data_IF_517332902773
#
_entry.id   IF_517332902773
#
_cell.length_a   1.000
_cell.length_b   1.000
_cell.length_c   1.000
_cell.angle_alpha   90.00
_cell.angle_beta   90.00
_cell.angle_gamma   90.00
#
_symmetry.space_group_name_H-M   'P 1'
#
loop_
_entity.id
_entity.type
_entity.pdbx_description
1 polymer ?
#
# COMPACT_ATOMS: atom_id res chain seq x y z
N UNK A 1 -2.29 8.84 -8.67
CA UNK A 1 -3.31 9.70 -9.68
C UNK A 1 -4.60 8.28 -9.34
N UNK A 2 -6.12 8.60 -8.96
CA UNK A 2 -6.78 7.82 -8.85
C UNK A 2 -7.52 7.53 -10.38
N UNK A 3 -7.05 7.05 -10.70
CA UNK A 3 -7.16 6.74 -12.07
C UNK A 3 -6.39 5.17 -12.44
N UNK A 4 -6.79 4.33 -13.79
CA UNK A 4 -5.90 3.39 -14.79
C UNK A 4 -4.38 4.04 -15.01
N UNK A 5 -3.91 2.77 -15.51
CA UNK A 5 -2.31 3.51 -15.73
C UNK A 5 -2.48 4.00 -17.14
N UNK A 6 -3.34 4.01 -18.34
CA UNK A 6 -3.32 4.43 -19.56
C UNK A 6 -4.08 6.13 -19.09
N UNK A 7 -5.08 6.13 -18.63
CA UNK A 7 -5.26 7.52 -18.23
C UNK A 7 -4.22 8.78 -16.85
N UNK A 8 -3.42 7.72 -16.89
CA UNK A 8 -2.53 8.46 -15.47
C UNK A 8 -1.51 8.75 -16.67
N UNK A 9 -0.81 7.88 -17.73
CA UNK A 9 0.43 8.20 -18.54
C UNK A 9 -0.53 9.15 -19.44
N UNK A 10 -1.37 9.26 -19.94
CA UNK A 10 -2.07 10.75 -20.62
C UNK A 10 -2.06 11.77 -20.16
N UNK A 11 -2.55 11.44 -18.50
CA UNK A 11 -2.38 12.93 -17.94
C UNK A 11 -1.03 13.17 -17.66
N UNK A 12 0.11 12.76 -17.37
CA UNK A 12 1.31 13.10 -17.13
C UNK A 12 1.52 12.57 -15.82
N UNK A 13 0.72 12.17 -15.02
CA UNK A 13 0.75 11.58 -14.04
C UNK A 13 1.84 10.43 -13.62
N UNK A 14 2.90 10.62 -12.34
CA UNK A 14 3.84 9.50 -12.34
C UNK A 14 3.25 8.02 -12.11
N UNK A 15 1.74 8.40 -11.46
CA UNK A 15 1.80 6.81 -10.88
C UNK A 15 0.30 6.95 -10.89
N UNK A 16 -0.23 5.65 -10.79
CA UNK A 16 -1.68 5.16 -11.07
C UNK A 16 -2.14 4.37 -9.96
N UNK A 17 -3.33 4.07 -9.59
CA UNK A 17 -3.80 3.15 -8.39
C UNK A 17 -5.28 2.46 -8.95
N UNK A 18 -5.24 1.33 -7.76
CA UNK A 18 -6.38 0.06 -8.27
C UNK A 18 -7.58 1.16 -8.68
N UNK A 19 -7.67 2.25 -8.01
CA UNK A 19 -8.45 3.03 -7.44
C UNK A 19 -10.45 2.87 -8.57
N UNK A 20 -9.78 2.71 -9.78
CA UNK A 20 -11.00 1.99 -10.70
C UNK A 20 -11.32 0.75 -11.05
N UNK A 21 -10.21 -0.19 -10.21
CA UNK A 21 -10.66 -1.66 -10.33
C UNK A 21 -11.71 -1.90 -9.67
N UNK A 22 -12.59 -2.80 -10.19
CA UNK A 22 -13.98 -3.40 -9.58
C UNK A 22 -13.55 -4.61 -8.61
N UNK A 23 -13.79 -4.32 -7.16
CA UNK A 23 -14.02 -5.42 -6.61
C UNK A 23 -14.89 -6.36 -6.63
N UNK A 24 -15.17 -7.82 -6.40
CA UNK A 24 -16.42 -8.49 -5.91
C UNK A 24 -16.94 -8.19 -4.83
N UNK A 25 -18.34 -7.31 -5.22
CA UNK A 25 -19.13 -7.41 -3.58
C UNK A 25 -20.37 -8.25 -3.62
N UNK A 26 -20.17 -9.53 -3.86
CA UNK A 26 -21.42 -10.81 -3.84
C UNK A 26 -20.55 -11.66 -3.20
N UNK A 27 -21.53 -12.22 -1.98
CA UNK A 27 -20.94 -12.52 -0.57
C UNK A 27 -21.45 -13.66 -1.24
N UNK A 28 -21.75 -14.78 -2.49
CA UNK A 28 -22.26 -15.65 -2.61
C UNK A 28 -20.75 -15.99 -3.96
N UNK A 29 -19.74 -15.20 -4.19
CA UNK A 29 -19.29 -15.19 -5.04
C UNK A 29 -17.45 -15.66 -4.44
N UNK A 30 -17.03 -16.78 -5.08
CA UNK A 30 -15.99 -17.20 -4.27
C UNK A 30 -14.86 -16.18 -3.41
N UNK A 31 -14.66 -15.48 -4.82
CA UNK A 31 -14.16 -14.44 -5.16
C UNK A 31 -14.37 -13.11 -4.09
N UNK A 32 -15.34 -12.98 -3.46
CA UNK A 32 -15.79 -11.83 -2.75
C UNK A 32 -14.90 -11.18 -1.99
N UNK A 33 -14.89 -9.47 -2.17
CA UNK A 33 -13.13 -8.77 -1.49
C UNK A 33 -12.47 -8.75 -2.19
N UNK A 34 -12.37 -9.90 -3.84
CA UNK A 34 -11.08 -9.44 -4.48
C UNK A 34 -11.17 -8.46 -5.72
N UNK A 35 -10.38 -8.04 -5.83
CA UNK A 35 -10.14 -7.34 -7.61
C UNK A 35 -11.02 -8.98 -8.63
N UNK A 36 -11.99 -7.90 -9.13
CA UNK A 36 -12.31 -8.40 -10.24
C UNK A 36 -11.37 -9.03 -11.72
N UNK A 37 -11.07 -10.55 -11.59
CA UNK A 37 -10.44 -10.75 -12.75
C UNK A 37 -11.40 -10.78 -13.88
N UNK A 38 -10.53 -10.79 -15.34
CA UNK A 38 -11.52 -11.17 -16.88
C UNK A 38 -12.24 -12.27 -16.90
N UNK A 39 -12.13 -13.11 -16.09
CA UNK A 39 -12.70 -14.86 -15.88
C UNK A 39 -14.08 -14.58 -15.51
N UNK A 40 -13.97 -13.64 -14.22
CA UNK A 40 -15.37 -13.66 -13.30
C UNK A 40 -16.29 -13.12 -14.24
N UNK A 41 -15.81 -11.41 -14.77
CA UNK A 41 -16.46 -10.75 -15.77
C UNK A 41 -17.13 -12.01 -16.89
N UNK A 42 -16.50 -12.88 -17.40
CA UNK A 42 -17.10 -13.76 -18.30
C UNK A 42 -15.85 -13.40 -19.66
N UNK A 43 -14.93 -12.57 -19.48
CA UNK A 43 -14.08 -12.25 -20.66
C UNK A 43 -13.06 -13.21 -21.34
N UNK A 44 -13.21 -13.06 -22.39
CA UNK A 44 -12.13 -14.24 -22.36
C UNK A 44 -11.39 -13.13 -23.58
N UNK A 45 -10.08 -13.00 -22.57
CA UNK A 45 -8.41 -12.05 -22.39
C UNK A 45 -7.25 -13.01 -22.52
N UNK A 46 -6.68 -13.06 -23.81
CA UNK A 46 -5.47 -13.72 -23.99
C UNK A 46 -4.52 -13.30 -22.46
N UNK A 47 -4.11 -14.25 -21.89
CA UNK A 47 -2.95 -14.21 -20.92
C UNK A 47 -1.62 -13.47 -21.43
N UNK A 48 -1.01 -12.43 -20.21
CA UNK A 48 -0.06 -11.52 -20.39
C UNK A 48 0.95 -12.10 -19.60
N UNK A 49 2.19 -11.69 -20.20
CA UNK A 49 2.97 -12.43 -19.62
C UNK A 49 4.45 -11.21 -19.85
N UNK A 50 4.90 -11.07 -18.43
CA UNK A 50 6.13 -10.16 -18.20
C UNK A 50 7.05 -10.55 -19.08
N UNK A 51 8.65 -9.36 -19.29
CA UNK A 51 9.48 -10.23 -19.90
C UNK A 51 10.31 -10.92 -19.86
N UNK A 52 9.78 -11.78 -18.64
CA UNK A 52 10.80 -12.91 -18.14
C UNK A 52 9.95 -14.54 -18.41
N UNK A 53 8.66 -14.13 -19.23
CA UNK A 53 7.40 -15.00 -19.25
C UNK A 53 7.14 -15.77 -18.38
N UNK A 54 6.58 -14.71 -17.18
CA UNK A 54 6.01 -15.12 -16.17
C UNK A 54 4.07 -14.27 -16.15
N UNK A 55 3.35 -15.01 -15.94
CA UNK A 55 2.07 -14.57 -16.31
C UNK A 55 1.67 -13.13 -15.41
N UNK A 56 1.17 -12.48 -15.70
CA UNK A 56 0.74 -11.07 -15.17
C UNK A 56 -0.82 -11.05 -15.17
N UNK A 57 -1.16 -11.15 -13.88
CA UNK A 57 -2.37 -10.52 -13.44
C UNK A 57 -3.48 -9.16 -13.99
N UNK A 58 -4.45 -9.85 -14.85
CA UNK A 58 -5.14 -8.94 -15.05
C UNK A 58 -6.63 -8.24 -14.53
N UNK A 59 -6.64 -6.96 -14.56
CA UNK A 59 -8.05 -6.38 -13.49
C UNK A 59 -9.02 -6.15 -14.50
N UNK A 60 -10.28 -5.37 -14.53
CA UNK A 60 -11.68 -4.94 -15.03
C UNK A 60 -11.72 -3.69 -14.01
N UNK A 61 -12.08 -2.96 -14.78
CA UNK A 61 -12.75 -1.45 -14.87
C UNK A 61 -13.94 -1.59 -15.50
N UNK A 62 -14.98 -0.69 -15.51
CA UNK A 62 -15.62 0.03 -16.53
C UNK A 62 -15.17 1.36 -17.34
N UNK A 63 -14.99 0.90 -18.55
CA UNK A 63 -14.66 2.26 -19.58
C UNK A 63 -15.64 3.26 -19.62
N UNK A 64 -14.91 4.54 -19.53
CA UNK A 64 -15.54 5.89 -19.06
C UNK A 64 -16.04 6.13 -20.22
N UNK A 65 -15.74 5.62 -21.65
CA UNK A 65 -15.88 6.21 -22.74
C UNK A 65 -16.98 5.08 -23.47
N UNK A 66 -17.06 3.74 -22.57
CA UNK A 66 -17.87 2.66 -23.57
C UNK A 66 -18.62 2.76 -22.49
N UNK A 67 -19.01 2.37 -20.99
CA UNK A 67 -19.69 1.78 -20.26
C UNK A 67 -19.75 0.93 -20.05
N UNK A 68 -18.82 -0.14 -20.62
CA UNK A 68 -18.87 -1.56 -20.37
C UNK A 68 -17.34 -1.62 -19.70
N UNK A 69 -17.50 -3.09 -19.78
CA UNK A 69 -16.33 -3.58 -19.03
C UNK A 69 -15.18 -4.09 -19.96
N UNK A 70 -13.91 -3.24 -19.66
CA UNK A 70 -12.90 -3.43 -20.20
C UNK A 70 -11.63 -3.87 -19.15
N UNK A 71 -10.18 -4.84 -19.38
CA UNK A 71 -9.38 -4.73 -19.10
C UNK A 71 -8.61 -3.74 -18.98
N UNK A 72 -7.85 -3.04 -17.41
CA UNK A 72 -7.26 -1.88 -16.84
C UNK A 72 -6.43 -1.44 -17.76
N UNK A 73 -5.68 -2.58 -18.39
CA UNK A 73 -4.08 -2.08 -18.93
C UNK A 73 -5.27 -1.29 -20.82
N UNK A 74 -6.47 -2.08 -21.14
CA UNK A 74 -6.38 -1.49 -22.39
C UNK A 74 -7.65 -0.60 -22.67
N UNK A 75 -8.19 -0.37 -20.92
CA UNK A 75 -9.12 0.81 -20.79
C UNK A 75 -8.35 2.23 -21.22
N UNK A 76 -8.89 2.90 -21.75
CA UNK A 76 -8.24 4.66 -21.95
C UNK A 76 -8.29 5.22 -20.94
N UNK A 77 -9.70 5.02 -19.82
CA UNK A 77 -10.00 5.89 -18.95
C UNK A 77 -11.40 5.00 -17.67
N UNK A 78 -10.71 4.05 -16.67
CA UNK A 78 -11.16 3.91 -15.82
C UNK A 78 -12.56 4.74 -15.20
N UNK A 79 -13.65 4.16 -14.89
CA UNK A 79 -14.84 5.18 -14.43
C UNK A 79 -14.82 5.11 -13.08
N UNK A 80 -14.19 6.26 -12.38
CA UNK A 80 -14.10 6.15 -10.74
C UNK A 80 -15.04 5.47 -9.88
N UNK A 81 -16.22 6.06 -9.70
CA UNK A 81 -17.27 5.89 -9.28
C UNK A 81 -18.38 5.27 -9.32
N UNK A 82 -18.60 4.14 -9.74
CA UNK A 82 -19.10 2.94 -9.60
C UNK A 82 -19.64 1.64 -8.97
N UNK A 83 -21.06 1.52 -8.71
CA UNK A 83 -21.29 0.61 -8.28
C UNK A 83 -22.59 -0.29 -9.02
N UNK A 84 -22.53 -1.77 -9.24
CA UNK A 84 -23.57 -2.51 -10.62
C UNK A 84 -22.94 -3.76 -10.30
N UNK A 85 -23.37 -4.16 -11.32
CA UNK A 85 -22.97 -6.05 -11.93
C UNK A 85 -22.44 -6.09 -13.28
N UNK A 86 -21.70 -6.57 -12.95
CA UNK A 86 -20.75 -7.52 -14.54
C UNK A 86 -20.80 -8.58 -14.39
N UNK A 87 -21.25 -9.08 -15.43
CA UNK A 87 -21.73 -10.44 -15.68
C UNK A 87 -22.28 -11.61 -14.71
N UNK A 88 -23.53 -10.67 -14.19
CA UNK A 88 -24.53 -10.88 -12.94
C UNK A 88 -23.83 -11.48 -11.81
N UNK A 89 -22.28 -10.38 -11.02
CA UNK A 89 -21.68 -10.59 -10.13
C UNK A 89 -21.81 -8.84 -10.06
N UNK A 90 -22.33 -8.36 -8.43
CA UNK A 90 -21.86 -7.93 -7.84
C UNK A 90 -20.79 -6.82 -7.68
N UNK A 91 -20.60 -5.80 -8.10
CA UNK A 91 -18.90 -5.08 -8.23
C UNK A 91 -18.89 -3.61 -7.61
N UNK A 92 -17.93 -3.21 -7.06
CA UNK A 92 -17.78 -1.79 -7.22
C UNK A 92 -16.15 -1.46 -6.80
N UNK A 93 -16.41 -0.25 -7.54
CA UNK A 93 -14.73 0.14 -7.45
C UNK A 93 -13.73 0.07 -6.07
N UNK A 94 -12.93 0.13 -6.15
CA UNK A 94 -11.77 0.42 -5.35
C UNK A 94 -12.25 1.75 -4.18
N UNK A 95 -12.62 2.79 -5.56
CA UNK A 95 -12.89 4.06 -4.63
C UNK A 95 -14.07 4.36 -4.35
N UNK A 96 -15.49 3.67 -4.71
CA UNK A 96 -16.42 3.62 -4.36
C UNK A 96 -16.38 3.33 -2.58
N UNK A 97 -15.72 1.74 -2.51
CA UNK A 97 -15.89 1.36 -1.60
C UNK A 97 -15.19 2.64 0.06
N UNK A 98 -13.82 2.96 -1.04
CA UNK A 98 -13.12 3.91 -0.29
C UNK A 98 -14.01 5.35 0.63
N UNK A 99 -14.96 5.50 -0.55
CA UNK A 99 -15.65 6.73 -0.14
C UNK A 99 -17.03 6.59 0.88
N UNK A 100 -17.39 5.14 1.18
CA UNK A 100 -18.49 4.55 2.09
C UNK A 100 -17.58 4.56 3.32
N UNK A 101 -16.16 3.99 3.18
CA UNK A 101 -15.78 3.84 4.68
C UNK A 101 -15.44 5.65 5.05
N UNK A 102 -14.69 6.50 4.30
CA UNK A 102 -14.70 7.66 4.76
C UNK A 102 -15.81 8.69 4.85
N UNK A 103 -17.21 8.15 4.53
CA UNK A 103 -18.03 9.23 5.05
C UNK A 103 -18.88 8.49 5.81
N UNK A 104 -18.33 7.26 6.37
CA UNK A 104 -18.77 6.56 7.78
C UNK A 104 -19.09 7.36 9.13
N UNK A 105 -18.50 8.29 9.09
CA UNK A 105 -18.19 9.22 10.07
C UNK A 105 -18.22 10.62 9.46
N UNK A 106 -18.97 11.37 10.20
CA UNK A 106 -19.20 12.95 9.60
C UNK A 106 -18.27 13.85 9.93
N UNK A 107 -18.06 15.09 9.15
CA UNK A 107 -16.59 15.41 9.99
C UNK A 107 -16.25 16.30 11.07
N UNK A 108 -17.62 16.29 11.88
CA UNK A 108 -17.98 16.82 13.27
C UNK A 108 -17.71 15.57 14.30
N UNK A 109 -17.86 14.23 13.67
CA UNK A 109 -17.61 12.88 14.47
C UNK A 109 -16.07 13.05 14.23
N UNK A 110 -15.91 12.94 13.20
CA UNK A 110 -14.49 13.09 12.63
C UNK A 110 -13.51 14.08 13.78
N UNK A 111 -13.78 15.32 14.34
CA UNK A 111 -13.54 16.06 14.82
C UNK A 111 -13.20 15.95 16.41
N UNK A 112 -13.95 15.27 16.83
CA UNK A 112 -14.11 14.46 18.03
C UNK A 112 -13.52 13.83 18.48
N UNK A 113 -13.16 12.81 17.37
CA UNK A 113 -12.01 11.57 17.34
C UNK A 113 -10.55 12.40 17.69
N UNK A 114 -10.61 13.41 16.54
CA UNK A 114 -9.22 13.72 16.29
C UNK A 114 -8.87 14.25 17.28
N UNK A 115 -9.73 15.55 17.77
CA UNK A 115 -9.56 16.69 18.76
C UNK A 115 -9.09 17.57 17.66
N UNK A 116 -9.22 17.40 16.24
CA UNK A 116 -9.18 18.30 15.59
C UNK A 116 -9.99 19.44 14.96
N UNK A 117 -9.84 20.75 15.10
CA UNK A 117 -11.24 21.60 14.52
C UNK A 117 -12.02 21.23 13.41
N UNK A 118 -12.59 20.87 13.29
CA UNK A 118 -13.62 21.23 11.86
C UNK A 118 -13.35 22.46 10.53
N UNK A 119 -12.65 23.55 11.27
CA UNK A 119 -12.29 24.35 10.67
C UNK A 119 -11.15 24.38 10.23
N UNK A 120 -10.28 23.69 11.35
CA UNK A 120 -8.85 23.44 10.63
C UNK A 120 -8.93 22.58 9.76
N UNK A 121 -9.63 21.20 9.72
CA UNK A 121 -9.79 20.40 8.94
C UNK A 121 -10.01 20.98 7.53
N UNK A 122 -11.43 21.58 7.59
CA UNK A 122 -10.96 22.25 5.79
C UNK A 122 -10.25 23.17 5.54
N UNK A 123 -9.31 23.92 6.24
CA UNK A 123 -9.02 25.05 6.06
C UNK A 123 -7.91 24.33 5.60
N UNK A 124 -7.04 23.05 6.30
CA UNK A 124 -6.32 22.57 5.46
C UNK A 124 -5.99 21.41 4.32
N UNK A 125 -7.58 20.80 4.51
CA UNK A 125 -7.89 20.32 2.94
C UNK A 125 -7.65 21.41 1.89
N UNK A 126 -8.62 22.66 2.10
CA UNK A 126 -8.74 23.60 0.82
C UNK A 126 -7.19 24.14 0.34
N UNK A 127 -6.07 24.28 1.22
CA UNK A 127 -4.90 24.52 1.33
C UNK A 127 -3.90 23.27 0.30
N UNK A 128 -4.50 22.36 1.33
CA UNK A 128 -3.29 21.71 0.38
C UNK A 128 -4.05 20.94 -1.13
N UNK A 129 -5.67 21.31 -0.94
CA UNK A 129 -5.90 20.78 -2.75
C UNK A 129 -5.38 22.20 -3.86
N UNK A 130 -5.59 23.58 -2.87
CA UNK A 130 -4.68 24.26 -4.04
C UNK A 130 -3.37 24.39 -4.60
N UNK A 131 -2.86 23.37 -4.54
CA UNK A 131 -1.40 23.44 -4.77
C UNK A 131 -1.23 22.24 -5.78
N UNK A 132 -2.22 21.83 -6.28
CA UNK A 132 -2.43 20.06 -7.13
C UNK A 132 -1.22 19.02 -7.24
N UNK A 133 -0.75 19.39 -7.97
CA UNK A 133 0.62 18.26 -7.70
C UNK A 133 1.97 18.59 -6.79
N UNK A 134 1.83 19.84 -6.73
CA UNK A 134 2.85 20.28 -5.81
C UNK A 134 3.28 20.27 -4.40
N UNK A 135 2.52 19.41 -4.01
CA UNK A 135 1.99 19.23 -2.46
C UNK A 135 2.26 17.90 -2.37
N UNK A 136 3.39 18.05 -0.93
CA UNK A 136 3.41 16.37 0.05
C UNK A 136 3.27 16.22 1.16
N UNK A 137 2.69 15.14 1.82
CA UNK A 137 2.81 15.05 2.77
C UNK A 137 4.33 14.22 3.78
N UNK A 138 4.89 14.77 4.71
CA UNK A 138 6.11 14.77 5.18
C UNK A 138 5.60 13.71 6.84
N UNK A 139 6.03 12.30 6.66
CA UNK A 139 5.69 12.11 7.87
C UNK A 139 7.32 10.75 7.90
N UNK A 140 7.78 10.65 8.85
CA UNK A 140 8.71 10.01 9.55
C UNK A 140 8.73 10.15 10.59
N UNK A 141 8.97 8.96 11.36
CA UNK A 141 9.28 8.42 12.54
C UNK A 141 8.29 8.92 13.66
N UNK A 142 7.24 10.01 13.75
CA UNK A 142 6.65 10.17 14.65
C UNK A 142 4.87 9.37 14.37
N UNK A 143 4.18 9.91 13.15
CA UNK A 143 3.00 8.98 13.22
C UNK A 143 3.05 7.91 12.49
N UNK A 144 4.27 7.14 12.13
CA UNK A 144 4.69 6.14 11.81
C UNK A 144 5.30 4.94 12.84
N UNK A 145 5.76 5.57 13.82
CA UNK A 145 6.06 4.96 15.35
C UNK A 145 5.02 5.00 16.17
N UNK A 146 4.09 5.21 15.61
CA UNK A 146 2.62 4.57 16.99
C UNK A 146 2.43 3.21 16.19
N UNK A 147 1.20 3.01 17.44
CA UNK A 147 0.33 1.45 17.05
C UNK A 147 -0.36 1.30 15.89
N UNK A 148 -1.31 2.52 15.35
CA UNK A 148 -1.94 2.52 14.44
C UNK A 148 -1.07 3.65 12.60
N UNK A 149 0.46 3.70 13.15
CA UNK A 149 1.24 4.01 12.45
C UNK A 149 0.83 3.70 10.67
N UNK A 150 0.78 2.50 10.51
CA UNK A 150 0.53 1.72 9.10
C UNK A 150 -0.50 2.24 8.45
N UNK A 151 -1.67 2.62 9.57
CA UNK A 151 -3.01 3.39 8.91
C UNK A 151 -2.70 4.74 8.43
N UNK A 152 -1.82 5.48 8.93
CA UNK A 152 -1.50 6.89 8.77
C UNK A 152 -0.47 6.89 7.92
N UNK A 153 0.19 6.25 7.41
CA UNK A 153 1.28 6.02 6.13
C UNK A 153 0.40 5.77 5.24
N UNK A 154 -0.57 4.97 5.39
CA UNK A 154 -1.80 4.22 4.28
C UNK A 154 -2.27 5.80 3.88
N UNK A 155 -2.56 6.64 4.98
CA UNK A 155 -4.18 7.95 4.89
C UNK A 155 -3.02 8.95 3.99
N UNK A 156 -1.84 9.51 4.02
CA UNK A 156 -0.85 10.10 4.13
C UNK A 156 -0.71 9.39 2.31
N UNK A 157 -0.34 8.41 2.13
CA UNK A 157 0.10 7.54 0.81
C UNK A 157 -2.08 7.79 -0.02
N UNK A 158 -2.38 8.09 0.49
CA UNK A 158 -4.12 8.38 -0.14
C UNK A 158 -4.08 9.30 -0.50
N UNK A 159 -4.00 10.28 -0.11
CA UNK A 159 -3.57 11.43 -0.11
C UNK A 159 -2.77 11.97 -1.21
N UNK A 160 -1.65 11.73 -1.38
CA UNK A 160 -0.63 11.56 -2.85
C UNK A 160 -1.18 11.15 -3.76
N UNK A 161 -2.12 9.97 -3.68
CA UNK A 161 -2.82 9.41 -4.94
C UNK A 161 -3.81 10.15 -5.71
N UNK A 162 -4.55 10.77 -4.20
CA UNK A 162 -5.89 11.77 -5.06
C UNK A 162 -5.34 12.92 -5.73
N UNK A 163 -4.21 13.51 -5.20
CA UNK A 163 -3.64 14.67 -5.37
C UNK A 163 -3.06 14.26 -7.23
N UNK A 164 -2.53 13.18 -7.39
CA UNK A 164 -1.86 12.83 -8.25
C UNK A 164 -0.23 13.21 -7.94
N UNK A 165 0.29 13.18 -6.38
CA UNK A 165 1.32 14.27 -6.51
C UNK A 165 2.53 12.96 -6.48
N UNK A 166 2.32 11.48 -6.62
CA UNK A 166 3.55 10.71 -6.40
C UNK A 166 4.08 10.57 -8.07
N UNK A 167 5.40 10.74 -7.89
CA UNK A 167 6.80 10.72 -8.88
C UNK A 167 6.40 12.11 -9.71
N UNK A 168 5.74 13.20 -9.00
CA UNK A 168 5.48 14.45 -9.88
C UNK A 168 6.78 15.08 -8.89
N UNK A 169 7.10 16.16 -9.99
CA UNK A 169 8.38 17.63 -9.59
C UNK A 169 7.17 18.06 -8.63
N UNK A 170 8.08 18.41 -7.41
CA UNK A 170 7.20 19.11 -6.25
C UNK A 170 6.22 18.76 -5.54
N UNK A 171 6.17 16.81 -5.70
CA UNK A 171 5.42 16.25 -4.79
C UNK A 171 6.07 15.61 -3.87
N UNK A 172 5.55 14.11 -3.63
CA UNK A 172 6.27 13.36 -3.56
C UNK A 172 6.88 11.94 -4.68
N UNK A 173 8.26 12.54 -3.87
CA UNK A 173 9.34 11.15 -4.61
C UNK A 173 9.73 10.06 -3.76
N UNK A 174 9.47 8.73 -4.54
CA UNK A 174 9.99 7.78 -3.74
C UNK A 174 11.17 7.55 -2.96
N UNK A 175 10.97 7.64 -1.56
CA UNK A 175 12.25 7.84 -0.94
C UNK A 175 13.75 7.39 -1.18
N UNK A 176 14.75 7.37 -2.06
CA UNK A 176 16.09 7.18 -2.15
C UNK A 176 16.58 6.89 -1.06
N UNK A 177 16.90 6.09 -0.47
CA UNK A 177 18.01 5.77 0.32
C UNK A 177 18.65 6.69 0.95
N UNK A 178 18.52 7.47 2.61
CA UNK A 178 19.58 8.67 2.07
C UNK A 178 20.87 8.38 1.95
N UNK A 179 21.44 9.74 1.08
CA UNK A 179 22.96 8.93 0.92
C UNK A 179 24.09 8.69 2.10
N UNK A 180 24.35 7.21 2.31
CA UNK A 180 25.26 7.35 3.19
C UNK A 180 26.39 7.84 3.40
N UNK A 181 26.40 9.10 4.07
CA UNK A 181 27.68 9.40 4.00
C UNK A 181 29.10 9.12 4.61
N UNK A 182 28.73 7.37 4.38
CA UNK A 182 29.99 6.19 4.93
C UNK A 182 29.67 5.10 4.13
N UNK A 183 29.88 5.54 2.90
CA UNK A 183 29.48 3.89 2.08
C UNK A 183 30.68 4.59 0.58
N UNK A 184 30.83 3.23 -0.07
CA UNK A 184 31.88 3.53 -1.45
C UNK A 184 31.39 4.63 -2.28
N UNK A 185 31.93 5.35 -2.24
CA UNK A 185 31.47 6.68 -3.16
C UNK A 185 31.04 7.64 -2.52
N UNK A 186 30.70 7.56 -1.24
CA UNK A 186 30.83 9.03 -0.61
C UNK A 186 31.71 9.67 0.19
N UNK A 187 31.21 11.35 0.23
CA UNK A 187 32.31 12.06 0.80
C UNK A 187 33.42 11.72 1.51
N UNK A 188 33.10 10.74 2.24
CA UNK A 188 33.68 10.04 3.48
C UNK A 188 33.62 8.22 3.28
N UNK A 189 34.45 7.60 3.00
CA UNK A 189 34.39 6.01 2.87
C UNK A 189 35.18 5.43 4.11
N UNK A 190 34.07 5.46 5.20
CA UNK A 190 34.36 4.93 6.31
C UNK A 190 34.82 3.41 6.21
N UNK A 191 34.46 2.44 5.09
CA UNK A 191 34.80 1.35 4.80
C UNK A 191 36.15 1.06 4.73
N UNK A 192 37.47 1.98 4.44
CA UNK A 192 38.83 1.96 3.93
C UNK A 192 39.03 2.03 5.55
N UNK A 193 38.65 2.74 6.90
CA UNK A 193 39.22 2.73 8.12
C UNK A 193 39.35 1.91 8.64
N UNK A 194 41.31 1.48 9.43
CA UNK A 194 41.39 0.66 9.73
C UNK A 194 40.77 0.84 10.81
N UNK A 195 40.65 -0.28 11.85
CA UNK A 195 40.34 -0.36 13.19
C UNK A 195 39.09 0.40 13.92
N UNK A 196 38.10 0.30 12.79
CA UNK A 196 36.50 1.13 12.72
C UNK A 196 35.89 -0.27 13.56
N UNK A 197 35.24 -0.15 14.70
CA UNK A 197 34.38 -0.62 15.48
C UNK A 197 33.12 -1.65 14.71
N UNK A 198 33.48 -3.01 14.29
CA UNK A 198 32.62 -3.67 14.10
C UNK A 198 31.37 -3.72 14.93
N UNK A 199 30.79 -2.56 14.82
CA UNK A 199 29.24 -2.39 15.31
C UNK A 199 28.53 -2.77 14.32
N UNK A 200 28.12 -4.73 14.19
CA UNK A 200 26.82 -4.72 13.85
C UNK A 200 25.93 -5.13 15.05
N UNK A 201 24.42 -3.70 14.68
CA UNK A 201 23.75 -3.70 15.41
C UNK A 201 23.11 -4.55 14.85
N UNK A 202 23.48 -5.57 15.26
CA UNK A 202 22.37 -6.60 15.18
C UNK A 202 21.32 -6.44 16.25
N UNK A 203 20.39 -5.73 15.71
CA UNK A 203 19.19 -5.88 16.30
C UNK A 203 18.95 -7.60 16.39
N UNK A 204 18.36 -8.13 18.15
CA UNK A 204 18.02 -8.83 18.16
C UNK A 204 17.03 -9.34 17.16
N UNK A 205 17.63 -10.89 17.23
CA UNK A 205 16.49 -11.50 16.02
C UNK A 205 15.24 -11.79 15.85
N UNK A 206 14.62 -10.83 15.06
CA UNK A 206 13.19 -10.73 14.51
C UNK A 206 12.87 -11.96 13.44
N UNK A 207 11.98 -12.52 14.02
CA UNK A 207 11.36 -13.17 13.75
C UNK A 207 11.09 -12.69 11.85
N UNK A 208 10.74 -11.36 11.56
CA UNK A 208 10.40 -10.70 10.37
C UNK A 208 11.29 -10.01 9.62
N UNK A 209 12.84 -10.69 10.09
CA UNK A 209 13.94 -10.18 9.20
C UNK A 209 14.59 -11.64 8.44
N UNK A 210 13.59 -12.60 8.53
CA UNK A 210 14.37 -13.65 7.50
C UNK A 210 13.89 -13.84 6.40
N UNK A 211 12.90 -12.84 5.96
CA UNK A 211 12.72 -12.78 4.71
C UNK A 211 11.73 -14.25 3.96
N UNK A 212 11.19 -14.71 5.59
CA UNK A 212 11.05 -16.06 5.00
C UNK A 212 9.47 -16.27 5.49
N UNK A 213 8.34 -16.76 4.70
CA UNK A 213 7.29 -17.13 5.07
C UNK A 213 7.26 -17.51 6.45
N UNK A 214 6.35 -17.35 7.33
CA UNK A 214 5.77 -18.06 8.84
C UNK A 214 6.28 -19.60 8.35
N UNK A 215 5.01 -19.87 7.77
CA UNK A 215 5.01 -21.23 7.46
C UNK A 215 6.06 -22.42 6.75
N UNK A 216 7.21 -21.30 6.62
CA UNK A 216 8.66 -22.71 6.19
C UNK A 216 9.66 -21.95 7.22
N UNK A 217 9.20 -21.38 8.35
CA UNK A 217 10.01 -21.25 9.38
C UNK A 217 10.19 -22.75 10.34
N UNK A 218 11.33 -22.97 11.44
CA UNK A 218 11.41 -24.35 11.73
C UNK A 218 10.21 -24.45 12.95
N UNK A 219 10.33 -23.01 13.34
CA UNK A 219 9.33 -23.11 14.51
C UNK A 219 7.70 -23.73 14.28
N UNK A 220 6.90 -23.31 12.66
CA UNK A 220 6.10 -23.77 12.26
C UNK A 220 5.90 -25.41 12.02
N UNK A 221 6.83 -24.96 11.43
CA UNK A 221 7.42 -26.92 11.08
C UNK A 221 7.71 -27.54 12.34
N UNK A 222 8.17 -27.19 13.64
CA UNK A 222 7.88 -28.17 14.64
C UNK A 222 6.61 -28.35 15.38
N UNK A 223 5.94 -26.84 15.34
CA UNK A 223 4.30 -26.96 16.12
C UNK A 223 3.68 -27.82 15.25
N UNK A 224 3.56 -27.72 13.53
CA UNK A 224 2.90 -28.51 13.04
C UNK A 224 3.03 -30.38 13.52
N UNK A 225 4.59 -30.92 13.47
CA UNK A 225 4.78 -31.98 13.73
C UNK A 225 4.68 -32.08 15.11
N UNK A 226 4.46 -31.46 16.45
CA UNK A 226 3.55 -31.67 17.63
C UNK A 226 2.36 -31.77 17.07
N UNK A 227 1.70 -31.79 16.38
CA UNK A 227 0.14 -31.66 16.16
C UNK A 227 -0.65 -30.97 16.13
N UNK A 228 -0.04 -29.71 16.36
CA UNK A 228 -0.85 -28.56 16.23
C UNK A 228 -1.11 -27.77 14.76
N UNK A 229 -2.67 -27.84 14.64
CA UNK A 229 -3.32 -27.46 13.31
C UNK A 229 -2.76 -25.64 12.96
N UNK A 230 -2.47 -25.59 12.34
CA UNK A 230 -2.64 -24.24 11.71
C UNK A 230 -1.57 -23.04 12.98
N UNK A 231 -0.73 -23.56 13.41
CA UNK A 231 0.19 -22.50 14.66
C UNK A 231 0.14 -21.50 13.62
N UNK A 232 -0.23 -19.79 14.34
CA UNK A 232 0.04 -18.98 14.59
C UNK A 232 0.92 -18.15 15.25
N UNK A 233 1.77 -17.22 14.90
CA UNK A 233 3.27 -16.88 15.37
C UNK A 233 2.41 -16.23 16.51
N UNK A 234 3.52 -16.12 17.77
CA UNK A 234 3.18 -15.53 18.47
C UNK A 234 3.43 -13.90 18.60
N UNK A 235 4.22 -13.46 17.29
CA UNK A 235 3.56 -12.19 17.32
C UNK A 235 3.67 -12.23 15.64
N UNK A 236 3.19 -10.67 15.34
CA UNK A 236 2.96 -10.72 13.79
C UNK A 236 4.04 -10.67 13.16
N UNK A 237 3.44 -11.53 12.12
CA UNK A 237 4.92 -11.90 11.54
C UNK A 237 4.65 -10.86 10.11
N UNK A 238 6.15 -10.45 9.98
CA UNK A 238 6.15 -9.73 8.70
C UNK A 238 7.74 -10.23 7.96
N UNK A 239 6.90 -10.71 6.89
CA UNK A 239 7.48 -10.87 5.86
C UNK A 239 8.19 -9.93 5.00
N UNK A 240 9.50 -9.00 5.30
CA UNK A 240 10.08 -8.29 4.50
C UNK A 240 11.57 -8.59 4.27
N UNK A 241 12.05 -8.66 3.17
CA UNK A 241 13.49 -8.08 2.38
C UNK A 241 14.06 -6.75 3.25
N UNK A 242 14.95 -6.75 3.82
CA UNK A 242 15.81 -5.80 4.86
C UNK A 242 15.60 -4.57 4.18
N UNK A 243 14.80 -3.66 4.27
CA UNK A 243 14.22 -2.59 4.13
C UNK A 243 14.91 -1.67 5.83
N UNK A 244 15.13 -0.30 5.29
CA UNK A 244 15.10 0.82 6.27
C UNK A 244 14.01 0.79 7.28
N UNK A 245 12.92 0.67 6.59
CA UNK A 245 11.38 1.00 7.10
C UNK A 245 10.96 -0.42 7.63
N UNK A 246 11.67 -1.89 7.52
CA UNK A 246 10.95 -2.59 8.11
C UNK A 246 11.86 -3.07 8.93
N UNK A 247 12.98 -1.94 9.24
CA UNK A 247 13.91 -2.21 10.41
C UNK A 247 13.16 -1.23 11.48
N UNK A 248 12.43 -0.23 11.25
CA UNK A 248 12.14 0.75 11.89
C UNK A 248 10.80 0.14 12.70
N UNK A 249 10.11 -0.19 11.69
CA UNK A 249 8.60 -1.06 12.23
C UNK A 249 9.01 -2.53 13.38
N UNK A 250 10.22 -3.27 12.65
CA UNK A 250 10.79 -3.92 13.78
C UNK A 250 11.12 -3.22 14.74
N UNK A 251 11.35 -1.87 14.91
CA UNK A 251 12.02 -1.88 16.46
C UNK A 251 11.21 -1.81 17.10
N UNK A 252 9.44 -1.32 16.57
CA UNK A 252 8.78 -0.65 17.50
C UNK A 252 7.67 -1.95 17.78
N UNK A 253 7.76 -2.59 16.81
CA UNK A 253 6.88 -4.27 17.37
C UNK A 253 8.06 -5.32 18.30
N UNK A 254 9.17 -4.83 18.48
CA UNK A 254 9.96 -5.44 18.92
C UNK A 254 9.95 -4.91 20.43
N UNK A 255 9.69 -3.91 20.90
CA UNK A 255 9.58 -3.20 22.21
C UNK A 255 8.46 -3.84 22.63
N UNK A 256 7.34 -4.25 22.08
CA UNK A 256 6.12 -4.69 22.48
C UNK A 256 6.07 -6.00 23.48
N UNK A 257 6.78 -7.18 22.54
CA UNK A 257 6.49 -7.95 23.07
C UNK A 257 7.57 -8.84 24.51
N UNK A 258 8.56 -7.57 24.71
CA UNK A 258 9.31 -7.85 25.79
C UNK A 258 9.11 -6.88 27.21
N UNK A 259 8.07 -5.82 26.62
CA UNK A 259 7.59 -5.36 27.84
C UNK A 259 6.29 -6.11 28.35
N UNK A 260 5.62 -6.78 27.71
CA UNK A 260 4.48 -7.73 28.36
C UNK A 260 4.60 -9.24 28.32
N UNK A 261 6.02 -9.40 28.75
CA UNK A 261 6.53 -10.59 29.55
C UNK A 261 7.17 -9.90 30.72
#
# INVERSE_FOLDING_TARGET
SFTNQKAAVAGGYGAFSNATFLVIDDESHPNYKKLMRPADAGMDVPEKTDKDGKAVDQFVCIDAETGEPAVTDDCSKGVLDFEGEVNGVKVRTGFAILTESVNAYTIEEYSEITGVSVEDIERIAKEFTSHGTRVSVCHKGGSCASVNGVDAMVGANMLHMMMGTNQMIGGNAPNSPAPTTAGKGARYDLSTVKGKPSVSTKHAPYISRTGVAWEKTDEYKNRVAAGETDPKPIMPWFQYASSSDSQALMGAINQYPYQCK
#
